data_IF_915294656753
#
_entry.id   IF_915294656753
#
_cell.length_a   1.000
_cell.length_b   1.000
_cell.length_c   1.000
_cell.angle_alpha   90.00
_cell.angle_beta   90.00
_cell.angle_gamma   90.00
#
_symmetry.space_group_name_H-M   'P 1'
#
loop_
_entity.id
_entity.type
_entity.pdbx_description
1 polymer ?
#
# COMPACT_ATOMS: atom_id res chain seq x y z
N UNK A 1 -43.92 -2.13 47.13
CA UNK A 1 -43.70 -3.33 46.05
C UNK A 1 -43.49 -2.68 45.21
N UNK A 2 -43.98 -1.22 44.53
CA UNK A 2 -42.70 -0.33 42.79
C UNK A 2 -41.75 0.11 43.56
N UNK A 3 -41.03 0.14 44.60
CA UNK A 3 -39.65 0.05 44.48
C UNK A 3 -38.77 -0.30 44.15
N UNK A 4 -38.66 -1.48 44.65
CA UNK A 4 -37.94 -2.71 43.91
C UNK A 4 -37.46 -3.48 42.63
N UNK A 5 -38.45 -3.19 41.89
CA UNK A 5 -38.27 -3.22 40.26
C UNK A 5 -37.68 -1.96 39.89
N UNK A 6 -37.33 -0.83 39.99
CA UNK A 6 -37.60 0.48 39.84
C UNK A 6 -35.55 0.22 39.85
N UNK A 7 -35.20 -0.47 40.99
CA UNK A 7 -33.73 -0.27 41.71
C UNK A 7 -33.29 -1.54 40.62
N UNK A 8 -33.75 -2.40 40.66
CA UNK A 8 -33.58 -3.89 39.69
C UNK A 8 -33.01 -3.12 37.98
N UNK A 9 -34.13 -2.20 37.81
CA UNK A 9 -34.09 -1.92 36.25
C UNK A 9 -33.29 -1.03 36.17
N UNK A 10 -32.45 -0.15 37.37
CA UNK A 10 -31.90 1.02 37.16
C UNK A 10 -30.19 0.11 36.78
N UNK A 11 -30.17 -0.81 38.00
CA UNK A 11 -29.09 -1.67 37.90
C UNK A 11 -28.26 -2.49 36.66
N UNK A 12 -29.59 -3.05 36.00
CA UNK A 12 -29.75 -3.70 34.79
C UNK A 12 -29.02 -2.99 33.53
N UNK A 13 -29.98 -1.70 33.76
CA UNK A 13 -29.47 -0.61 32.64
C UNK A 13 -27.95 -0.24 32.60
N UNK A 14 -27.39 0.24 33.73
CA UNK A 14 -26.25 0.46 34.52
C UNK A 14 -25.10 -0.50 33.74
N UNK A 15 -25.36 -1.65 34.20
CA UNK A 15 -24.85 -2.88 32.93
C UNK A 15 -24.76 -3.29 31.77
N UNK A 16 -26.23 -3.02 30.95
CA UNK A 16 -26.13 -3.08 29.31
C UNK A 16 -25.55 -1.79 28.59
N UNK A 17 -25.42 -0.98 29.32
CA UNK A 17 -24.74 0.13 29.25
C UNK A 17 -23.32 0.38 29.29
N UNK A 18 -22.79 -0.50 30.06
CA UNK A 18 -21.41 -0.62 30.16
C UNK A 18 -20.84 -1.71 29.14
N UNK A 19 -21.67 -2.59 28.89
CA UNK A 19 -21.61 -3.68 27.85
C UNK A 19 -21.44 -3.14 27.00
N UNK A 20 -22.35 -2.16 26.30
CA UNK A 20 -22.80 -1.72 25.04
C UNK A 20 -21.36 -0.73 24.99
N UNK A 21 -20.79 0.05 26.51
CA UNK A 21 -19.62 1.06 25.74
C UNK A 21 -18.27 0.28 25.75
N UNK A 22 -17.90 -0.97 26.74
CA UNK A 22 -16.96 -1.45 26.41
C UNK A 22 -16.37 -2.82 24.79
N UNK A 23 -18.04 -2.80 23.98
CA UNK A 23 -18.11 -3.49 22.69
C UNK A 23 -17.92 -2.23 21.79
N UNK A 24 -18.02 -0.95 21.77
CA UNK A 24 -17.83 0.20 21.18
C UNK A 24 -16.76 0.55 21.15
N UNK A 25 -15.73 0.37 22.75
CA UNK A 25 -14.82 0.43 22.64
C UNK A 25 -14.00 0.02 21.71
N UNK A 26 -14.35 -1.84 21.79
CA UNK A 26 -13.19 -2.66 21.17
C UNK A 26 -13.96 -2.24 19.40
N UNK A 27 -14.65 -1.57 18.88
CA UNK A 27 -14.96 -1.47 17.66
C UNK A 27 -14.08 -0.31 17.06
N UNK A 28 -14.22 0.97 18.07
CA UNK A 28 -13.68 1.91 17.65
C UNK A 28 -12.16 1.77 17.42
N UNK A 29 -11.47 1.16 18.59
CA UNK A 29 -9.93 0.66 18.35
C UNK A 29 -9.40 -0.73 17.15
N UNK A 30 -10.38 -1.30 17.04
CA UNK A 30 -10.32 -2.40 15.84
C UNK A 30 -10.29 -1.50 14.27
N UNK A 31 -11.61 -0.78 14.16
CA UNK A 31 -12.13 0.02 13.14
C UNK A 31 -11.08 1.33 12.28
N UNK A 32 -10.65 1.85 13.83
CA UNK A 32 -10.53 2.97 13.81
C UNK A 32 -8.63 3.71 14.45
N UNK A 33 -8.35 3.42 15.69
CA UNK A 33 -7.76 3.92 16.57
C UNK A 33 -6.23 3.22 16.17
N UNK A 34 -6.53 1.59 15.64
CA UNK A 34 -5.02 0.85 15.51
C UNK A 34 -4.47 1.04 14.13
N UNK A 35 -5.08 1.79 13.22
CA UNK A 35 -4.38 2.09 12.08
C UNK A 35 -3.71 3.17 12.26
N UNK A 36 -3.58 4.05 13.06
CA UNK A 36 -2.89 5.70 13.31
C UNK A 36 -1.91 4.66 14.22
N UNK A 37 -2.40 4.24 15.66
CA UNK A 37 -1.64 3.26 15.91
C UNK A 37 -0.35 2.66 15.55
N UNK A 38 -0.40 2.23 14.43
CA UNK A 38 0.93 1.16 13.82
C UNK A 38 1.09 2.28 13.21
N UNK A 39 0.59 3.13 12.21
CA UNK A 39 1.20 4.60 11.77
C UNK A 39 2.25 5.00 12.50
N UNK A 40 2.09 5.60 13.42
CA UNK A 40 2.82 6.18 14.49
C UNK A 40 4.05 5.75 14.68
N UNK A 41 4.15 4.43 14.19
CA UNK A 41 5.58 3.81 14.37
C UNK A 41 6.73 4.03 12.59
N UNK A 42 5.91 4.76 11.71
CA UNK A 42 6.74 5.05 10.87
C UNK A 42 7.25 6.71 11.10
N UNK A 43 7.49 7.07 10.25
CA UNK A 43 7.74 8.22 10.06
C UNK A 43 8.62 8.60 8.27
N UNK A 44 8.62 9.86 7.61
CA UNK A 44 9.46 10.40 6.48
C UNK A 44 10.71 10.23 6.70
N UNK A 45 11.67 9.40 6.28
CA UNK A 45 12.84 9.01 6.42
C UNK A 45 14.12 10.31 6.37
N UNK A 46 14.52 10.67 7.23
CA UNK A 46 15.64 11.61 7.17
C UNK A 46 17.23 11.46 5.95
N UNK A 47 16.64 12.86 4.91
CA UNK A 47 17.93 12.71 4.05
C UNK A 47 19.52 13.14 5.03
N UNK A 48 20.82 12.02 4.51
CA UNK A 48 21.66 11.93 4.66
C UNK A 48 22.90 12.49 4.17
N UNK A 49 23.94 13.35 4.22
CA UNK A 49 24.70 13.69 3.50
C UNK A 49 25.90 12.54 2.71
N UNK A 50 25.67 11.31 3.19
CA UNK A 50 26.18 10.22 2.85
C UNK A 50 26.03 9.48 1.46
N UNK A 51 24.29 9.61 1.44
CA UNK A 51 24.24 9.88 0.07
C UNK A 51 23.83 10.26 -0.87
N UNK A 52 23.96 11.47 -0.48
CA UNK A 52 24.00 12.49 -2.05
C UNK A 52 25.14 12.29 -2.68
N UNK A 53 24.52 12.32 -3.92
CA UNK A 53 24.93 12.10 -5.11
C UNK A 53 26.08 13.51 -5.77
N UNK A 54 27.06 13.48 -4.96
CA UNK A 54 28.18 14.75 -5.90
C UNK A 54 27.54 14.98 -7.28
N UNK A 55 28.07 14.47 -8.13
CA UNK A 55 27.83 14.13 -9.60
C UNK A 55 26.45 15.35 -10.06
N UNK A 56 25.64 15.65 -9.09
CA UNK A 56 24.42 16.08 -9.51
C UNK A 56 24.19 17.22 -8.91
N UNK A 57 24.10 18.50 -9.56
CA UNK A 57 23.56 19.89 -8.74
C UNK A 57 22.89 19.91 -7.95
N UNK A 58 22.87 19.84 -6.38
CA UNK A 58 22.38 20.49 -5.62
C UNK A 58 21.03 21.11 -5.74
N UNK A 59 19.84 21.40 -5.40
CA UNK A 59 18.70 22.39 -5.67
C UNK A 59 19.22 23.95 -5.30
N UNK A 60 18.66 24.78 -6.45
CA UNK A 60 19.48 26.08 -6.36
C UNK A 60 19.06 27.23 -5.31
N UNK A 61 17.60 26.28 -4.61
CA UNK A 61 17.19 26.84 -3.32
C UNK A 61 17.96 25.80 -2.04
N UNK A 62 18.36 26.30 -1.04
CA UNK A 62 18.73 25.49 -0.02
C UNK A 62 17.39 25.94 0.97
N UNK A 63 16.90 26.18 0.96
CA UNK A 63 15.88 26.49 1.88
C UNK A 63 14.13 25.89 1.47
N UNK A 64 14.19 25.27 0.16
CA UNK A 64 13.24 24.54 -0.27
C UNK A 64 13.24 22.75 0.52
N UNK A 65 12.03 22.62 0.67
CA UNK A 65 11.71 21.55 1.61
C UNK A 65 11.73 20.10 0.28
N UNK A 66 12.02 19.10 0.96
CA UNK A 66 12.33 17.83 0.07
C UNK A 66 10.83 17.66 0.04
N UNK A 67 10.45 16.67 -1.61
CA UNK A 67 9.76 16.15 -2.18
C UNK A 67 9.30 14.49 -1.54
N UNK A 68 8.08 14.72 -0.67
CA UNK A 68 7.50 13.44 0.09
C UNK A 68 6.78 12.89 -0.95
N UNK A 69 7.10 11.33 -1.37
CA UNK A 69 6.35 10.92 -1.95
C UNK A 69 5.79 9.31 -1.28
N UNK A 70 4.78 8.68 -1.69
CA UNK A 70 4.03 7.75 -0.87
C UNK A 70 4.35 6.76 -2.34
N UNK A 71 4.35 4.91 -1.48
CA UNK A 71 4.21 4.22 -2.89
C UNK A 71 3.19 3.17 -2.27
N UNK A 72 2.35 2.51 -2.86
CA UNK A 72 1.01 1.88 -2.90
C UNK A 72 1.12 0.79 -4.06
N UNK A 73 1.08 -0.48 -4.05
CA UNK A 73 0.82 -1.46 -5.04
C UNK A 73 -0.25 -2.66 -4.28
N UNK A 74 -0.67 -3.07 -5.45
CA UNK A 74 -1.14 -4.74 -5.33
C UNK A 74 -2.83 -4.34 -4.25
N UNK A 75 -3.19 -3.36 -4.79
CA UNK A 75 -4.56 -3.10 -3.85
C UNK A 75 -5.75 -4.18 -4.15
N UNK A 76 -6.19 -4.57 -5.47
CA UNK A 76 -6.68 -5.60 -5.74
C UNK A 76 -8.05 -5.63 -5.32
N UNK A 77 -8.66 -4.24 -5.51
CA UNK A 77 -9.66 -4.39 -5.95
C UNK A 77 -11.10 -5.03 -6.83
N UNK A 78 -11.64 -6.26 -5.82
CA UNK A 78 -12.31 -6.73 -6.66
C UNK A 78 -13.21 -5.94 -7.98
N UNK A 79 -13.40 -6.59 -9.31
CA UNK A 79 -14.01 -6.05 -9.95
C UNK A 79 -15.18 -6.58 -10.01
N UNK A 80 -15.72 -7.26 -10.01
CA UNK A 80 -17.01 -8.39 -9.83
C UNK A 80 -17.59 -8.16 -8.93
N UNK A 81 -19.05 -7.94 -8.91
CA UNK A 81 -20.24 -7.94 -7.59
C UNK A 81 -20.65 -9.37 -7.36
N UNK A 82 -20.09 -10.60 -7.64
CA UNK A 82 -20.37 -12.16 -7.20
C UNK A 82 -19.14 -12.42 -5.89
N UNK A 83 -18.86 -11.62 -5.97
CA UNK A 83 -18.11 -12.00 -4.39
C UNK A 83 -19.06 -12.01 -3.07
N UNK A 84 -18.47 -12.64 -2.01
CA UNK A 84 -19.13 -12.29 -0.85
C UNK A 84 -19.52 -10.54 -0.35
N UNK A 85 -19.81 -10.02 -0.32
CA UNK A 85 -19.93 -8.77 0.17
C UNK A 85 -19.39 -8.22 1.54
N UNK A 86 -19.89 -9.23 2.45
CA UNK A 86 -18.92 -9.01 3.78
C UNK A 86 -17.43 -9.08 3.68
N UNK A 87 -16.78 -9.85 2.86
CA UNK A 87 -15.22 -10.06 3.03
C UNK A 87 -14.89 -8.53 2.01
N UNK A 88 -15.81 -8.40 0.79
CA UNK A 88 -15.40 -6.84 -0.16
C UNK A 88 -15.47 -5.94 0.72
N UNK A 89 -16.10 -5.67 1.74
CA UNK A 89 -16.37 -4.60 2.81
C UNK A 89 -15.27 -4.64 3.75
N UNK A 90 -15.05 -5.46 3.86
CA UNK A 90 -13.84 -6.31 4.98
C UNK A 90 -12.20 -5.21 4.45
N UNK A 91 -11.82 -6.25 3.76
CA UNK A 91 -11.07 -5.66 2.97
C UNK A 91 -10.92 -4.17 2.12
N UNK A 92 -11.88 -3.58 1.54
CA UNK A 92 -12.22 -2.11 0.92
C UNK A 92 -12.30 -1.32 2.44
N UNK A 93 -12.54 -1.58 3.43
CA UNK A 93 -12.80 -0.44 4.81
C UNK A 93 -11.37 -1.19 5.12
N UNK A 94 -10.44 -1.58 5.15
CA UNK A 94 -8.88 -1.91 5.44
C UNK A 94 -8.20 -0.82 5.10
N UNK A 95 -8.60 -1.28 3.42
CA UNK A 95 -7.58 -0.11 2.78
C UNK A 95 -8.25 1.42 2.60
N UNK A 96 -9.52 1.63 2.90
CA UNK A 96 -9.78 2.96 3.02
C UNK A 96 -9.41 3.80 4.63
N UNK A 97 -9.55 2.43 5.42
CA UNK A 97 -8.72 3.01 7.11
C UNK A 97 -7.46 3.18 6.67
N UNK A 98 -6.64 2.56 6.74
CA UNK A 98 -4.98 2.64 6.31
C UNK A 98 -4.68 3.62 5.45
N UNK A 99 -5.34 3.75 4.11
CA UNK A 99 -4.97 5.55 3.21
C UNK A 99 -5.59 6.52 3.97
N UNK A 100 -6.26 6.60 4.11
CA UNK A 100 -7.08 7.97 4.95
C UNK A 100 -6.49 8.31 6.43
N UNK A 101 -5.62 7.13 6.98
CA UNK A 101 -4.71 7.36 8.21
C UNK A 101 -3.30 8.38 7.77
N UNK A 102 -3.14 7.41 6.62
CA UNK A 102 -2.03 7.58 6.29
C UNK A 102 -1.59 9.31 5.51
N UNK A 103 -2.57 9.06 4.85
CA UNK A 103 -2.84 10.55 4.08
C UNK A 103 -2.95 11.48 5.26
N UNK A 104 -3.57 11.70 6.26
CA UNK A 104 -3.86 12.30 7.36
C UNK A 104 -2.33 12.42 8.36
N UNK A 105 -1.82 11.60 8.24
CA UNK A 105 -0.46 11.64 9.38
C UNK A 105 0.89 11.81 8.48
N UNK A 106 1.13 11.94 6.86
CA UNK A 106 2.07 11.98 6.33
C UNK A 106 2.10 13.10 5.57
N UNK A 107 0.80 13.44 5.22
CA UNK A 107 0.67 14.43 3.87
C UNK A 107 1.46 14.61 2.71
N UNK A 108 1.42 13.52 2.23
CA UNK A 108 2.53 13.19 0.96
C UNK A 108 2.05 14.20 -0.59
N UNK A 109 3.13 14.51 -0.95
CA UNK A 109 2.68 15.15 -2.14
C UNK A 109 2.55 14.60 -3.37
N UNK A 110 2.89 13.58 -3.15
CA UNK A 110 2.90 12.33 -4.56
C UNK A 110 1.93 10.86 -4.06
N UNK A 111 1.30 10.21 -4.37
CA UNK A 111 1.19 9.00 -4.14
C UNK A 111 1.21 8.34 -5.31
N UNK A 112 2.12 6.98 -5.21
CA UNK A 112 2.38 6.44 -6.97
C UNK A 112 1.67 4.72 -6.56
N UNK A 113 0.18 4.57 -7.63
CA UNK A 113 0.15 3.25 -7.63
C UNK A 113 0.45 2.59 -8.23
N UNK A 114 2.05 1.22 -8.20
CA UNK A 114 2.36 0.30 -8.72
C UNK A 114 1.68 -0.67 -9.40
N UNK A 115 0.41 -0.92 -10.04
CA UNK A 115 -0.30 -1.64 -10.91
C UNK A 115 -1.06 -2.39 -10.19
N UNK A 116 -1.64 -3.55 -10.30
CA UNK A 116 -2.96 -4.53 -9.43
C UNK A 116 -3.83 -3.50 -8.99
N UNK A 117 -4.62 -2.42 -9.44
CA UNK A 117 -5.27 -1.84 -8.85
C UNK A 117 -6.55 -2.82 -8.55
N UNK A 118 -6.92 -3.42 -9.38
CA UNK A 118 -7.81 -4.21 -9.61
C UNK A 118 -7.52 -5.63 -9.65
N UNK A 119 -8.76 -6.78 -8.80
CA UNK A 119 -8.55 -7.96 -9.32
C UNK A 119 -9.65 -8.25 -10.42
N UNK A 120 -9.01 -9.04 -11.44
CA UNK A 120 -10.26 -9.87 -12.50
C UNK A 120 -10.46 -8.29 -13.61
N UNK A 121 -9.38 -7.19 -13.34
CA UNK A 121 -9.74 -5.76 -14.01
C UNK A 121 -9.49 -6.76 -15.32
N UNK A 122 -9.20 -7.00 -16.06
CA UNK A 122 -8.76 -7.93 -16.92
C UNK A 122 -10.52 -8.39 -17.99
N UNK A 123 -10.79 -9.07 -17.12
CA UNK A 123 -12.15 -9.65 -16.57
C UNK A 123 -13.51 -9.07 -16.52
N UNK A 124 -13.44 -8.06 -16.31
CA UNK A 124 -15.13 -7.43 -15.94
C UNK A 124 -15.69 -6.23 -16.91
N UNK A 125 -16.79 -6.54 -17.31
CA UNK A 125 -16.70 -5.25 -18.23
C UNK A 125 -16.94 -3.90 -17.94
N UNK A 126 -16.81 -3.06 -19.17
CA UNK A 126 -16.83 -1.66 -19.21
C UNK A 126 -17.79 -1.34 -18.10
N UNK A 127 -19.02 -1.46 -17.62
CA UNK A 127 -19.73 -0.96 -16.51
C UNK A 127 -18.95 -1.49 -15.06
N UNK A 128 -18.35 -2.62 -15.12
CA UNK A 128 -17.85 -2.89 -13.95
C UNK A 128 -16.23 -2.16 -13.37
N UNK A 129 -15.68 -2.05 -14.29
CA UNK A 129 -14.96 -1.11 -15.00
C UNK A 129 -14.81 0.34 -14.17
N UNK A 130 -15.81 1.05 -14.83
CA UNK A 130 -16.57 2.55 -14.57
C UNK A 130 -16.46 2.36 -13.19
N UNK A 131 -17.35 1.67 -12.74
CA UNK A 131 -17.64 1.61 -11.20
C UNK A 131 -16.54 1.20 -10.01
N UNK A 132 -15.89 0.28 -10.69
CA UNK A 132 -14.21 -0.10 -10.04
C UNK A 132 -13.61 0.99 -9.89
N UNK A 133 -13.45 1.95 -11.04
CA UNK A 133 -13.07 3.06 -10.85
C UNK A 133 -13.25 3.91 -9.90
N UNK A 134 -14.47 4.63 -10.34
CA UNK A 134 -15.09 5.18 -9.06
C UNK A 134 -14.67 5.09 -7.78
N UNK A 135 -15.18 3.73 -7.22
CA UNK A 135 -14.91 3.33 -5.84
C UNK A 135 -13.44 3.18 -5.58
N UNK A 136 -12.47 3.08 -6.67
CA UNK A 136 -10.77 3.93 -6.33
C UNK A 136 -10.89 5.19 -5.69
N UNK A 137 -11.17 5.87 -6.69
CA UNK A 137 -11.13 7.03 -6.54
C UNK A 137 -11.84 7.51 -4.77
N UNK A 138 -13.01 7.08 -4.80
CA UNK A 138 -13.54 6.69 -3.28
C UNK A 138 -12.77 6.48 -2.17
N UNK A 139 -12.03 5.65 -2.50
CA UNK A 139 -11.82 4.85 -1.32
C UNK A 139 -10.19 6.06 -1.42
N UNK A 140 -9.45 5.79 -2.20
CA UNK A 140 -7.98 6.59 -2.46
C UNK A 140 -7.80 7.65 -2.36
N UNK A 141 -8.92 9.00 -1.75
CA UNK A 141 -9.51 9.85 -2.19
C UNK A 141 -8.26 11.31 -1.09
N UNK A 142 -7.76 12.11 -1.60
CA UNK A 142 -6.47 12.80 -1.34
C UNK A 142 -7.38 14.20 -1.12
N UNK A 143 -6.44 15.00 -0.48
CA UNK A 143 -6.42 16.55 -0.91
C UNK A 143 -6.38 16.72 -1.67
N UNK A 144 -6.11 18.39 -2.02
CA UNK A 144 -6.45 19.03 -3.25
C UNK A 144 -5.01 19.11 -3.75
N UNK A 145 -3.62 19.62 -2.70
CA UNK A 145 -2.27 19.22 -2.97
C UNK A 145 -1.90 18.02 -2.72
N UNK A 146 -2.22 16.58 -2.90
CA UNK A 146 -1.83 15.28 -3.15
C UNK A 146 -2.01 15.00 -4.63
N UNK A 147 -1.04 14.73 -5.65
CA UNK A 147 -1.19 14.18 -6.58
C UNK A 147 -0.99 12.10 -7.02
N UNK A 148 -2.38 12.14 -7.18
CA UNK A 148 -2.37 10.65 -7.88
C UNK A 148 -1.57 10.07 -9.25
N UNK A 149 -1.03 8.96 -9.15
CA UNK A 149 -0.32 8.34 -10.43
C UNK A 149 -0.42 7.13 -10.75
N UNK A 150 -1.23 6.15 -11.45
CA UNK A 150 -1.29 5.04 -11.25
C UNK A 150 -0.21 4.20 -12.84
N UNK A 151 0.29 3.17 -12.89
CA UNK A 151 0.52 2.58 -13.47
C UNK A 151 -0.36 1.15 -13.75
N UNK A 152 -0.44 0.51 -14.80
CA UNK A 152 -1.06 -1.06 -14.67
C UNK A 152 -0.28 -1.88 -14.21
N UNK A 153 -0.97 -3.00 -13.55
CA UNK A 153 -0.30 -4.47 -13.40
C UNK A 153 -1.48 -5.60 -14.08
N UNK A 154 -0.64 -6.78 -13.71
CA UNK A 154 -1.13 -7.62 -15.02
C UNK A 154 -2.63 -7.79 -14.30
N UNK A 155 -3.24 -7.91 -13.04
CA UNK A 155 -4.66 -7.76 -12.71
C UNK A 155 -5.53 -6.93 -13.26
N UNK A 156 -4.54 -5.87 -13.99
CA UNK A 156 -5.55 -4.79 -14.33
C UNK A 156 -5.95 -4.79 -15.81
N UNK A 157 -4.83 -5.14 -17.21
CA UNK A 157 -5.07 -5.29 -18.16
C UNK A 157 -4.87 -6.63 -18.61
N UNK A 158 -4.20 -7.53 -18.10
CA UNK A 158 -3.70 -8.88 -18.40
C UNK A 158 -2.29 -9.31 -18.49
N UNK A 159 -1.86 -10.39 -18.31
CA UNK A 159 -0.44 -10.70 -18.22
C UNK A 159 -0.10 -10.45 -20.31
N UNK A 160 0.98 -10.29 -20.84
CA UNK A 160 1.58 -10.31 -22.14
C UNK A 160 0.49 -10.80 -23.51
N UNK A 161 0.09 -11.82 -23.08
CA UNK A 161 -0.47 -12.29 -24.39
C UNK A 161 -2.03 -12.45 -23.91
N UNK A 162 -2.51 -12.14 -23.22
CA UNK A 162 -3.45 -11.72 -22.70
C UNK A 162 -3.96 -10.14 -22.55
N UNK A 163 -3.69 -9.35 -22.80
CA UNK A 163 -3.66 -7.81 -23.09
C UNK A 163 -4.74 -7.26 -24.48
N UNK A 164 -5.77 -6.75 -24.46
CA UNK A 164 -6.44 -6.32 -25.79
C UNK A 164 -6.43 -5.21 -25.54
N UNK A 165 -6.61 -4.63 -26.61
CA UNK A 165 -6.85 -2.95 -26.57
C UNK A 165 -8.20 -2.26 -26.13
N UNK A 166 -9.13 -3.33 -25.95
CA UNK A 166 -10.12 -2.71 -25.20
C UNK A 166 -9.63 -2.34 -23.53
N UNK A 167 -9.22 -3.60 -23.08
CA UNK A 167 -8.90 -3.42 -21.48
C UNK A 167 -7.36 -2.26 -21.05
N UNK A 168 -6.58 -2.32 -22.35
CA UNK A 168 -5.74 -1.19 -21.97
C UNK A 168 -5.91 0.23 -22.30
N UNK A 169 -6.93 0.98 -23.48
CA UNK A 169 -7.61 1.68 -23.67
C UNK A 169 -8.23 2.24 -22.40
N UNK A 170 -9.07 1.56 -21.85
CA UNK A 170 -10.04 1.78 -20.97
C UNK A 170 -9.07 2.30 -19.63
N UNK A 171 -8.18 1.29 -19.29
CA UNK A 171 -6.83 1.69 -18.51
C UNK A 171 -6.13 2.87 -18.50
N UNK A 172 -5.52 3.30 -19.99
CA UNK A 172 -4.74 4.33 -20.32
C UNK A 172 -6.18 5.53 -20.04
N UNK A 173 -7.30 5.50 -19.93
CA UNK A 173 -8.10 6.89 -20.31
C UNK A 173 -9.00 6.88 -18.71
N UNK A 174 -9.17 6.06 -18.09
CA UNK A 174 -9.34 6.13 -16.51
C UNK A 174 -7.89 6.75 -15.92
N UNK A 175 -6.99 6.07 -15.82
CA UNK A 175 -5.62 6.51 -15.38
C UNK A 175 -4.62 7.54 -15.39
N UNK A 176 -4.91 8.41 -16.84
CA UNK A 176 -3.72 9.07 -17.86
C UNK A 176 -2.68 8.27 -17.94
N UNK A 177 -2.54 7.05 -18.12
CA UNK A 177 -1.68 6.22 -17.95
C UNK A 177 -1.18 5.60 -19.10
N UNK A 178 -0.37 6.21 -20.04
CA UNK A 178 0.59 5.86 -21.25
C UNK A 178 1.59 5.02 -21.24
N UNK A 179 1.90 3.78 -22.16
CA UNK A 179 3.32 3.18 -22.15
C UNK A 179 3.98 3.62 -21.13
N UNK A 180 4.28 4.48 -21.43
CA UNK A 180 5.28 5.34 -20.99
C UNK A 180 5.08 6.59 -20.63
N UNK A 181 5.41 6.96 -19.32
CA UNK A 181 4.97 8.52 -19.05
C UNK A 181 6.35 8.98 -18.30
N UNK A 182 6.82 9.98 -18.77
CA UNK A 182 7.60 10.86 -17.77
C UNK A 182 7.23 12.26 -16.82
N UNK A 183 7.04 12.03 -15.82
CA UNK A 183 6.55 13.29 -15.03
C UNK A 183 7.79 13.48 -14.03
N UNK A 184 7.70 14.76 -14.46
CA UNK A 184 8.62 16.49 -14.26
C UNK A 184 7.98 17.04 -13.16
N UNK A 185 9.15 16.92 -12.01
CA UNK A 185 8.54 18.11 -10.77
C UNK A 185 9.34 19.49 -10.74
N UNK A 186 8.72 20.32 -11.40
CA UNK A 186 8.87 21.59 -12.26
C UNK A 186 10.06 22.40 -11.25
N UNK A 187 9.88 22.51 -10.14
CA UNK A 187 10.71 23.25 -9.31
C UNK A 187 11.74 22.42 -8.42
N UNK A 188 11.74 21.37 -8.96
CA UNK A 188 13.29 20.32 -8.37
C UNK A 188 13.69 19.16 -9.64
N UNK A 189 13.28 19.52 -10.77
CA UNK A 189 13.84 19.04 -12.09
C UNK A 189 14.00 17.31 -11.73
N UNK A 190 13.24 16.99 -10.76
CA UNK A 190 12.98 15.62 -9.84
C UNK A 190 11.87 14.65 -11.36
N UNK A 191 12.79 13.88 -12.23
CA UNK A 191 12.26 12.92 -13.17
C UNK A 191 11.79 11.69 -12.48
N UNK A 192 10.31 11.19 -12.90
CA UNK A 192 9.98 10.05 -12.65
C UNK A 192 9.83 9.14 -13.81
N UNK A 193 9.97 7.68 -14.59
CA UNK A 193 9.52 7.57 -15.78
C UNK A 193 8.47 6.14 -15.20
N UNK A 194 7.37 6.37 -15.69
CA UNK A 194 6.18 5.14 -15.16
C UNK A 194 5.87 4.83 -16.31
N UNK A 195 6.50 3.04 -16.32
CA UNK A 195 6.31 2.29 -17.29
C UNK A 195 5.63 1.08 -16.84
N UNK A 196 4.07 0.49 -18.18
CA UNK A 196 4.02 -0.53 -18.45
C UNK A 196 4.19 -1.41 -18.68
N UNK A 197 5.16 -2.02 -17.05
CA UNK A 197 6.32 -3.62 -17.48
C UNK A 197 5.45 -4.59 -18.24
N UNK A 198 4.26 -4.76 -18.36
CA UNK A 198 3.68 -5.80 -19.47
C UNK A 198 3.81 -5.71 -21.14
N UNK A 199 4.56 -4.35 -21.18
CA UNK A 199 4.59 -4.16 -22.34
C UNK A 199 5.91 -4.23 -23.07
N UNK A 200 6.96 -5.02 -22.04
CA UNK A 200 8.54 -4.73 -22.11
C UNK A 200 8.54 -6.19 -22.20
N UNK A 201 7.96 -7.37 -22.93
CA UNK A 201 8.43 -8.57 -23.12
C UNK A 201 9.41 -8.70 -24.21
N UNK A 202 10.00 -8.24 -25.21
CA UNK A 202 10.76 -8.19 -26.01
C UNK A 202 10.52 -9.08 -26.95
N UNK A 203 9.09 -9.31 -27.74
CA UNK A 203 8.70 -9.59 -29.02
C UNK A 203 8.37 -9.24 -29.89
N UNK A 204 8.71 -7.74 -29.89
CA UNK A 204 7.84 -6.89 -30.66
C UNK A 204 6.47 -7.00 -31.00
N UNK A 205 6.17 -7.34 -30.44
CA UNK A 205 4.49 -7.02 -30.71
C UNK A 205 4.32 -5.62 -30.81
N UNK A 206 2.74 -5.66 -31.06
CA UNK A 206 2.28 -4.05 -31.73
C UNK A 206 1.93 -2.96 -30.21
N UNK A 207 1.85 -3.46 -28.65
CA UNK A 207 2.05 -2.88 -27.68
C UNK A 207 3.41 -2.89 -27.05
N UNK A 208 4.32 -3.96 -27.40
CA UNK A 208 6.12 -3.54 -27.31
C UNK A 208 6.71 -2.24 -27.60
N UNK A 209 6.23 -2.23 -29.38
CA UNK A 209 6.33 -1.19 -30.48
C UNK A 209 6.21 0.31 -30.00
N UNK A 210 4.79 0.47 -29.51
CA UNK A 210 4.57 1.96 -28.91
C UNK A 210 5.28 1.96 -27.48
N UNK A 211 4.97 1.23 -26.82
CA UNK A 211 6.02 1.12 -25.32
C UNK A 211 7.56 1.40 -25.85
N UNK A 212 8.13 1.11 -27.18
CA UNK A 212 9.44 1.03 -27.44
C UNK A 212 9.69 2.64 -28.04
N UNK A 213 8.56 3.11 -28.58
CA UNK A 213 8.23 4.39 -29.02
C UNK A 213 8.63 5.24 -28.04
N UNK A 214 7.11 5.24 -27.06
CA UNK A 214 7.36 6.14 -26.33
C UNK A 214 8.40 6.52 -25.09
N UNK A 215 9.48 5.57 -25.07
CA UNK A 215 10.18 4.99 -24.10
C UNK A 215 11.56 6.04 -24.78
N UNK A 216 11.58 6.07 -26.26
CA UNK A 216 12.68 6.82 -26.87
C UNK A 216 12.58 7.85 -27.01
N UNK A 217 10.79 8.23 -27.12
CA UNK A 217 10.52 9.75 -26.97
C UNK A 217 11.03 10.42 -25.74
N UNK A 218 10.72 10.14 -24.99
CA UNK A 218 10.87 10.38 -23.10
C UNK A 218 12.24 10.46 -22.80
N UNK A 219 13.26 10.08 -23.30
CA UNK A 219 14.53 9.78 -23.20
C UNK A 219 15.69 10.57 -23.92
N UNK A 220 14.83 10.80 -25.33
CA UNK A 220 15.43 12.31 -26.10
C UNK A 220 14.99 13.48 -25.80
N UNK A 221 13.73 13.55 -25.19
CA UNK A 221 13.25 14.99 -24.53
C UNK A 221 14.14 15.59 -23.19
N UNK A 222 14.59 14.35 -22.44
CA UNK A 222 15.40 14.56 -21.28
C UNK A 222 16.98 14.89 -21.75
N UNK A 223 17.08 14.20 -22.85
CA UNK A 223 18.69 14.24 -23.52
C UNK A 223 18.68 15.88 -23.89
N UNK A 224 17.46 16.55 -24.69
CA UNK A 224 17.52 17.41 -25.48
C UNK A 224 17.67 18.66 -24.22
N UNK A 225 16.52 18.41 -23.44
CA UNK A 225 16.82 19.79 -22.53
C UNK A 225 17.79 19.63 -21.63
N UNK A 226 18.59 18.23 -21.70
CA UNK A 226 19.80 19.16 -20.54
C UNK A 226 19.20 18.84 -18.97
N UNK A 227 17.92 18.60 -18.83
CA UNK A 227 17.31 17.87 -17.39
C UNK A 227 17.90 16.69 -16.94
N UNK A 228 18.99 15.72 -17.27
CA UNK A 228 19.15 14.40 -17.17
C UNK A 228 19.75 14.53 -15.53
N UNK A 229 19.14 14.20 -14.83
CA UNK A 229 18.88 14.07 -13.60
C UNK A 229 19.05 12.97 -12.76
N UNK A 230 19.58 11.80 -13.85
CA UNK A 230 19.41 10.22 -13.21
C UNK A 230 17.58 9.84 -13.07
N UNK A 231 16.56 10.07 -13.83
CA UNK A 231 15.38 9.47 -13.44
C UNK A 231 15.29 8.37 -12.38
N UNK A 232 13.85 8.27 -12.23
CA UNK A 232 13.42 7.10 -10.93
C UNK A 232 12.59 6.54 -11.69
N UNK A 233 12.74 5.06 -11.71
CA UNK A 233 12.20 3.88 -12.73
C UNK A 233 11.03 3.54 -11.47
N UNK A 234 9.89 3.62 -12.40
CA UNK A 234 8.67 2.69 -11.64
C UNK A 234 7.68 2.14 -12.73
N UNK A 235 7.82 0.56 -12.16
CA UNK A 235 7.22 -0.51 -13.23
C UNK A 235 6.26 -1.21 -12.12
N UNK A 236 5.81 -2.50 -12.99
CA UNK A 236 4.44 -3.13 -11.80
C UNK A 236 5.64 -4.49 -11.38
N UNK A 237 5.60 -5.66 -12.65
CA UNK A 237 6.73 -5.92 -13.11
C UNK A 237 8.49 -5.44 -12.30
N UNK A 238 8.91 -6.48 -11.28
CA UNK A 238 10.42 -6.09 -10.57
C UNK A 238 11.38 -6.92 -11.89
N UNK A 239 12.02 -5.76 -11.80
CA UNK A 239 13.03 -5.66 -12.53
C UNK A 239 13.88 -7.40 -12.40
N UNK A 240 14.60 -7.57 -13.85
CA UNK A 240 15.49 -9.11 -13.34
C UNK A 240 16.05 -9.69 -12.25
N UNK A 241 15.74 -10.54 -11.41
CA UNK A 241 16.28 -11.58 -10.43
C UNK A 241 16.06 -12.91 -10.43
N UNK A 242 17.01 -13.68 -10.62
CA UNK A 242 17.15 -14.97 -10.48
C UNK A 242 16.40 -15.49 -9.25
N UNK A 243 16.01 -15.05 -7.94
CA UNK A 243 15.68 -15.58 -7.20
C UNK A 243 15.55 -14.42 -5.77
N UNK A 244 14.77 -14.40 -4.84
CA UNK A 244 14.38 -13.33 -3.84
C UNK A 244 16.02 -13.55 -2.57
N UNK A 245 16.63 -14.45 -3.12
CA UNK A 245 18.06 -14.88 -1.84
C UNK A 245 18.76 -13.74 -0.98
N UNK A 246 18.91 -12.99 -2.33
CA UNK A 246 19.17 -11.26 -2.28
C UNK A 246 18.79 -10.02 -1.26
N UNK A 247 17.07 -10.31 -1.24
CA UNK A 247 16.24 -9.30 -0.90
C UNK A 247 17.03 -9.46 0.50
N UNK A 248 17.24 -7.80 0.79
CA UNK A 248 17.39 -7.51 2.55
C UNK A 248 16.00 -7.37 3.14
N UNK A 249 15.69 -8.45 3.92
CA UNK A 249 14.16 -8.26 4.44
C UNK A 249 13.99 -7.69 5.15
N UNK A 250 13.15 -6.60 5.49
CA UNK A 250 12.34 -5.66 6.41
C UNK A 250 12.29 -6.57 7.91
N UNK A 251 12.78 -6.16 9.05
CA UNK A 251 13.08 -7.17 9.89
C UNK A 251 11.72 -7.50 10.99
N UNK A 252 10.52 -7.49 10.09
CA UNK A 252 9.27 -8.03 10.30
C UNK A 252 8.86 -9.52 10.24
N UNK A 253 10.06 -9.87 8.87
CA UNK A 253 10.17 -11.60 8.63
C UNK A 253 11.20 -12.39 8.48
N UNK A 254 11.82 -12.01 9.29
CA UNK A 254 12.84 -12.53 9.72
C UNK A 254 13.07 -14.29 10.34
N UNK A 255 11.99 -14.82 9.05
CA UNK A 255 12.52 -16.28 8.97
C UNK A 255 13.09 -16.69 8.51
N UNK A 256 14.94 -16.70 8.87
CA UNK A 256 15.84 -17.42 8.06
C UNK A 256 15.30 -18.61 7.32
N UNK A 257 14.84 -18.65 5.97
CA UNK A 257 14.85 -19.69 5.41
C UNK A 257 15.96 -19.74 4.35
N UNK A 258 16.64 -21.06 4.56
CA UNK A 258 17.64 -21.71 4.39
C UNK A 258 17.65 -21.33 2.48
N UNK A 259 18.92 -21.60 1.62
CA UNK A 259 19.22 -21.18 0.48
C UNK A 259 18.07 -21.76 -0.34
N UNK A 260 18.18 -23.58 -0.19
CA UNK A 260 17.00 -23.97 -0.90
C UNK A 260 15.37 -23.84 -0.84
N UNK A 261 15.48 -22.52 -0.33
CA UNK A 261 13.85 -22.25 -0.12
C UNK A 261 13.44 -20.73 -1.07
N UNK A 262 14.48 -20.50 -1.66
CA UNK A 262 13.93 -19.38 -2.84
C UNK A 262 13.80 -19.92 -4.23
N UNK A 263 12.66 -19.87 -4.29
CA UNK A 263 12.39 -20.72 -5.64
C UNK A 263 12.83 -19.52 -6.80
N UNK A 264 13.21 -20.47 -8.05
CA UNK A 264 12.98 -19.55 -9.28
C UNK A 264 12.54 -18.50 -10.32
N UNK A 265 12.53 -17.23 -9.82
CA UNK A 265 11.52 -16.39 -10.86
C UNK A 265 11.48 -16.45 -11.98
N UNK A 266 10.61 -16.66 -12.80
CA UNK A 266 9.88 -16.77 -14.09
C UNK A 266 10.35 -15.47 -15.31
N UNK A 267 10.59 -15.18 -15.99
CA UNK A 267 10.72 -14.46 -16.89
C UNK A 267 9.71 -13.81 -17.23
N UNK A 268 9.37 -12.83 -17.48
CA UNK A 268 7.96 -12.02 -18.01
C UNK A 268 6.83 -12.89 -17.43
N UNK A 269 6.78 -13.38 -16.07
CA UNK A 269 5.68 -14.04 -15.26
C UNK A 269 5.92 -12.36 -13.81
N UNK A 270 7.12 -13.39 -13.02
CA UNK A 270 7.21 -12.97 -11.94
C UNK A 270 8.44 -12.29 -11.98
N UNK A 271 9.09 -11.71 -13.13
CA UNK A 271 9.91 -10.43 -13.26
C UNK A 271 10.06 -9.91 -14.97
N UNK A 272 10.87 -8.97 -15.49
CA UNK A 272 11.08 -8.88 -16.51
C UNK A 272 12.13 -9.33 -16.83
N UNK A 273 12.37 -10.09 -18.37
CA UNK A 273 13.13 -10.78 -18.66
C UNK A 273 14.46 -9.46 -18.26
N UNK A 274 15.93 -10.82 -18.51
CA UNK A 274 17.08 -9.98 -17.76
C UNK A 274 17.58 -8.86 -19.51
N UNK A 275 17.28 -9.06 -20.76
CA UNK A 275 17.14 -8.19 -21.65
C UNK A 275 16.60 -6.85 -21.59
N UNK A 276 15.04 -7.19 -20.99
CA UNK A 276 14.59 -6.23 -21.00
C UNK A 276 15.07 -4.83 -19.79
N UNK A 277 15.13 -6.04 -18.44
CA UNK A 277 15.94 -4.92 -17.71
C UNK A 277 17.16 -3.90 -18.15
N UNK A 278 18.22 -5.33 -18.60
CA UNK A 278 19.47 -4.23 -19.56
C UNK A 278 18.86 -3.18 -20.09
N UNK A 279 18.16 -3.74 -20.87
CA UNK A 279 17.88 -2.52 -22.01
C UNK A 279 17.37 -1.62 -21.39
N UNK A 280 16.41 -1.27 -20.52
CA UNK A 280 15.95 -0.33 -19.33
C UNK A 280 16.60 0.49 -18.76
N UNK A 281 17.52 -0.55 -18.21
CA UNK A 281 18.56 0.22 -17.40
C UNK A 281 20.03 0.97 -17.92
N UNK A 282 19.82 0.49 -19.30
CA UNK A 282 21.14 0.93 -20.33
C UNK A 282 20.60 2.14 -20.78
N UNK A 283 18.92 2.21 -21.10
CA UNK A 283 18.19 3.61 -21.63
C UNK A 283 18.28 4.49 -21.17
N UNK A 284 17.63 4.09 -19.74
CA UNK A 284 17.14 5.15 -18.61
C UNK A 284 17.64 5.95 -18.04
N UNK A 285 19.27 4.76 -17.67
CA UNK A 285 20.46 5.04 -16.86
C UNK A 285 19.58 5.84 -15.32
N UNK A 286 18.88 5.23 -14.90
CA UNK A 286 18.10 5.37 -13.63
C UNK A 286 18.74 5.88 -12.28
N UNK A 287 18.70 6.55 -11.21
CA UNK A 287 19.25 6.70 -10.32
C UNK A 287 18.70 5.21 -8.76
N UNK A 288 17.11 5.15 -9.21
CA UNK A 288 16.71 3.64 -8.70
C UNK A 288 15.11 3.30 -9.28
N UNK A 289 15.18 2.01 -8.91
CA UNK A 289 13.51 1.23 -9.24
C UNK A 289 12.69 1.66 -7.75
N UNK A 290 11.51 1.39 -8.25
CA UNK A 290 10.53 0.78 -7.88
C UNK A 290 9.46 -0.40 -8.52
N UNK A 291 9.21 -1.16 -7.76
CA UNK A 291 8.38 -2.38 -8.75
C UNK A 291 7.30 -2.94 -7.71
N UNK A 292 6.54 -3.81 -7.94
CA UNK A 292 5.51 -4.22 -6.83
C UNK A 292 5.38 -5.81 -7.55
N UNK A 293 4.12 -6.71 -7.83
CA UNK A 293 4.11 -7.71 -8.24
C UNK A 293 4.28 -9.00 -7.28
N UNK A 294 5.08 -9.02 -6.91
CA UNK A 294 5.63 -10.32 -6.06
C UNK A 294 5.06 -10.51 -4.51
N UNK A 295 4.40 -8.95 -4.02
CA UNK A 295 3.33 -8.55 -3.17
C UNK A 295 4.67 -8.85 -1.40
N UNK A 296 5.77 -8.43 -1.52
CA UNK A 296 6.72 -9.31 -0.59
C UNK A 296 7.71 -7.59 -0.87
N UNK A 297 8.18 -7.37 0.39
CA UNK A 297 9.14 -6.59 0.37
C UNK A 297 10.67 -6.99 -0.10
N UNK A 298 11.28 -6.63 -1.26
CA UNK A 298 12.64 -6.58 -1.21
C UNK A 298 13.31 -5.45 -1.88
N UNK A 299 14.43 -5.35 -1.17
CA UNK A 299 15.73 -4.39 -1.47
C UNK A 299 16.41 -5.22 -2.18
N UNK A 300 17.42 -4.58 -3.42
CA UNK A 300 18.48 -5.74 -4.08
C UNK A 300 19.17 -4.39 -5.10
N UNK A 301 19.85 -4.62 -5.16
CA UNK A 301 21.13 -3.87 -6.26
C UNK A 301 21.40 -4.15 -7.61
N UNK A 302 20.95 -3.87 -8.34
CA UNK A 302 21.46 -3.97 -10.07
C UNK A 302 22.50 -4.02 -10.41
N UNK A 303 23.40 -4.74 -11.04
CA UNK A 303 24.82 -4.53 -11.31
C UNK A 303 24.46 -3.93 -12.63
N UNK A 304 25.02 -2.52 -13.11
CA UNK A 304 25.12 -2.13 -14.14
C UNK A 304 26.49 -1.69 -14.98
N UNK A 305 26.31 -1.27 -16.13
CA UNK A 305 28.07 -1.08 -16.42
C UNK A 305 28.40 -0.33 -15.60
N UNK A 306 29.67 -0.11 -15.95
CA UNK A 306 30.66 0.77 -14.96
C UNK A 306 30.69 -0.29 -13.38
N UNK A 307 30.08 -1.06 -13.25
CA UNK A 307 30.41 -1.41 -11.60
C UNK A 307 28.99 -0.25 -10.87
N UNK A 308 28.00 0.76 -11.34
CA UNK A 308 26.99 1.68 -11.11
C UNK A 308 26.18 0.60 -10.27
N UNK A 309 26.12 0.68 -9.05
CA UNK A 309 24.61 -0.14 -8.16
C UNK A 309 23.58 0.87 -8.40
N UNK A 310 22.44 0.30 -8.76
CA UNK A 310 20.83 1.01 -9.26
C UNK A 310 20.16 0.09 -8.32
N UNK A 311 20.04 0.65 -7.14
CA UNK A 311 19.18 0.01 -6.19
C UNK A 311 17.65 0.01 -6.44
N UNK A 312 16.75 -1.56 -6.33
CA UNK A 312 15.44 -1.42 -6.76
C UNK A 312 14.57 -2.10 -5.25
N UNK A 313 13.75 -1.03 -5.13
CA UNK A 313 12.60 -1.91 -4.32
C UNK A 313 11.23 -2.64 -4.49
N UNK A 314 11.12 -3.80 -4.05
CA UNK A 314 9.46 -4.17 -4.69
C UNK A 314 8.45 -4.00 -3.52
N UNK A 315 8.19 -3.09 -3.42
CA UNK A 315 6.97 -3.17 -2.90
C UNK A 315 5.50 -4.07 -2.61
N UNK A 316 5.65 -4.19 -0.97
CA UNK A 316 4.41 -5.27 -0.56
C UNK A 316 3.47 -4.94 -1.17
N UNK A 317 1.86 -5.67 -0.96
CA UNK A 317 0.82 -5.39 -1.26
C UNK A 317 0.22 -4.42 -0.07
N UNK A 318 -1.23 -3.94 -0.29
CA UNK A 318 -0.70 -2.97 0.46
C UNK A 318 -2.54 -3.50 0.89
N UNK A 319 -3.04 -4.83 0.83
CA UNK A 319 -4.33 -5.22 0.66
C UNK A 319 -4.06 -6.49 1.80
N UNK A 320 -5.30 -6.25 2.65
CA UNK A 320 -5.22 -7.60 3.81
C UNK A 320 -5.57 -9.13 3.02
N UNK A 321 -5.62 -8.89 1.48
CA UNK A 321 -6.26 -10.02 0.56
C UNK A 321 -5.03 -11.15 0.24
N UNK A 322 -4.07 -9.96 -0.21
CA UNK A 322 -3.00 -10.68 -0.56
C UNK A 322 -1.76 -11.08 0.94
N UNK A 323 -2.16 -10.56 1.54
CA UNK A 323 -1.00 -10.92 2.92
C UNK A 323 -1.59 -10.48 4.42
N UNK A 324 -1.31 -11.22 5.45
CA UNK A 324 -1.64 -10.54 6.69
C UNK A 324 -1.13 -8.92 7.49
N UNK A 325 0.42 -8.84 6.72
CA UNK A 325 0.88 -7.87 7.29
C UNK A 325 1.41 -6.77 5.72
N UNK A 326 0.07 -6.08 5.51
CA UNK A 326 0.49 -5.38 4.20
C UNK A 326 1.24 -3.86 4.43
N UNK A 327 1.64 -3.38 3.81
CA UNK A 327 2.89 -2.09 3.93
C UNK A 327 2.88 -1.39 2.62
N UNK A 328 3.39 -0.19 3.08
CA UNK A 328 3.63 0.66 1.41
C UNK A 328 4.64 1.43 2.84
N UNK A 329 5.68 2.17 1.12
CA UNK A 329 6.66 2.52 1.14
C UNK A 329 6.66 4.51 0.84
N UNK A 330 7.42 5.06 1.91
CA UNK A 330 7.41 6.73 1.90
C UNK A 330 9.14 7.22 0.86
N UNK A 331 9.25 7.98 0.71
CA UNK A 331 10.48 8.63 0.13
C UNK A 331 10.65 9.81 0.40
N UNK A 332 11.31 10.09 0.86
CA UNK A 332 12.13 11.59 0.99
C UNK A 332 13.13 11.78 -0.37
N UNK A 333 12.77 12.91 -0.77
CA UNK A 333 13.71 12.97 -2.11
C UNK A 333 14.10 14.73 -2.51
N UNK A 334 14.99 14.53 -3.24
CA UNK A 334 15.93 16.00 -3.23
C UNK A 334 16.40 15.88 -4.52
N UNK A 335 16.45 16.77 -6.20
CA UNK A 335 17.75 16.55 -6.91
C UNK A 335 18.41 15.62 -6.77
N UNK A 336 19.51 15.60 -5.78
CA UNK A 336 20.75 14.81 -5.52
C UNK A 336 20.77 13.77 -4.43
N UNK A 337 19.71 13.82 -3.71
CA UNK A 337 19.70 13.15 -2.55
C UNK A 337 18.55 12.13 -2.13
N UNK A 338 17.93 11.17 -2.05
CA UNK A 338 17.04 10.05 -1.68
C UNK A 338 16.96 9.27 -0.41
N UNK A 339 15.63 9.07 0.49
CA UNK A 339 16.13 8.33 1.39
C UNK A 339 14.59 7.54 1.16
N UNK A 340 14.69 6.17 2.08
CA UNK A 340 13.35 5.30 1.51
C UNK A 340 12.44 4.83 3.01
N UNK A 341 11.72 4.49 3.40
CA UNK A 341 11.26 4.05 4.68
C UNK A 341 10.14 2.98 4.24
N UNK A 342 10.37 1.98 4.87
CA UNK A 342 8.95 0.64 4.75
C UNK A 342 8.38 1.13 6.20
N UNK A 343 6.89 0.98 5.46
CA UNK A 343 5.89 1.85 6.35
C UNK A 343 5.07 0.52 6.69
N UNK A 344 4.61 -0.47 7.76
CA UNK A 344 3.86 -1.36 8.22
C UNK A 344 2.23 -0.61 8.28
N UNK A 345 1.14 -1.56 7.70
CA UNK A 345 0.09 -1.31 8.11
C UNK A 345 -0.36 -2.40 9.23
N UNK A 346 -2.08 -1.96 9.70
CA UNK A 346 -2.27 -3.25 10.87
C UNK A 346 -2.53 -4.70 10.33
N UNK A 347 -2.05 -6.02 11.28
CA UNK A 347 -2.67 -7.00 10.51
C UNK A 347 -3.72 -7.60 11.03
N UNK A 348 -4.13 -8.27 10.07
CA UNK A 348 -5.57 -8.50 9.79
C UNK A 348 -5.34 -9.87 11.35
N UNK A 349 -4.68 -10.23 11.51
CA UNK A 349 -4.71 -11.52 12.70
C UNK A 349 -4.66 -11.32 14.01
N UNK A 350 -3.79 -9.70 13.73
CA UNK A 350 -3.72 -8.49 14.97
C UNK A 350 -5.14 -7.94 15.20
N UNK A 351 -6.34 -7.49 14.56
CA UNK A 351 -7.09 -6.84 14.65
C UNK A 351 -8.37 -8.03 14.85
N UNK A 352 -8.28 -9.60 14.31
CA UNK A 352 -8.90 -10.38 14.79
C UNK A 352 -8.88 -11.12 16.27
N UNK A 353 -7.31 -11.09 16.15
CA UNK A 353 -7.59 -11.65 17.94
C UNK A 353 -7.84 -10.41 19.23
N UNK A 354 -7.64 -9.17 18.25
CA UNK A 354 -8.05 -7.98 19.26
C UNK A 354 -9.43 -8.12 19.44
N UNK A 355 -10.34 -8.44 18.62
CA UNK A 355 -11.34 -8.66 18.36
C UNK A 355 -12.40 -9.91 19.60
N UNK A 356 -11.77 -11.31 19.21
CA UNK A 356 -11.75 -12.32 19.97
C UNK A 356 -11.38 -11.89 22.05
N UNK A 357 -10.32 -11.20 21.81
CA UNK A 357 -9.76 -11.42 23.64
C UNK A 357 -10.42 -10.41 23.80
N UNK A 358 -11.15 -9.00 23.67
CA UNK A 358 -12.38 -7.98 23.61
C UNK A 358 -13.81 -8.86 23.75
N UNK A 359 -14.14 -9.52 23.30
CA UNK A 359 -15.15 -10.74 23.41
C UNK A 359 -15.40 -11.75 24.54
N UNK A 360 -14.17 -12.21 24.46
CA UNK A 360 -13.82 -12.55 25.88
C UNK A 360 -13.83 -12.29 27.32
N UNK A 361 -13.05 -10.86 27.46
CA UNK A 361 -13.38 -10.07 28.27
C UNK A 361 -14.74 -9.62 28.99
N UNK A 362 -15.41 -9.15 27.65
CA UNK A 362 -16.79 -8.91 27.87
C UNK A 362 -17.69 -10.34 28.29
N UNK A 363 -17.40 -11.05 27.77
CA UNK A 363 -18.28 -12.62 28.18
C UNK A 363 -18.03 -13.05 29.81
N UNK A 364 -16.39 -12.86 29.96
CA UNK A 364 -16.25 -12.55 31.74
C UNK A 364 -16.70 -11.69 32.55
N UNK A 365 -16.76 -10.54 31.75
CA UNK A 365 -17.32 -9.47 32.86
C UNK A 365 -18.92 -9.43 32.78
N UNK A 366 -19.63 -10.42 32.00
CA UNK A 366 -21.11 -10.47 32.10
C UNK A 366 -21.22 -11.49 33.09
N UNK A 367 -20.42 -12.63 33.29
CA UNK A 367 -20.82 -13.92 34.22
C UNK A 367 -20.06 -13.62 35.47
N UNK A 368 -19.24 -12.81 35.56
CA UNK A 368 -18.68 -12.64 36.84
C UNK A 368 -19.16 -11.51 37.25
N UNK A 369 -19.03 -10.36 36.61
CA UNK A 369 -19.59 -8.62 36.83
C UNK A 369 -20.79 -8.44 37.22
N UNK A 370 -22.23 -9.57 36.66
CA UNK A 370 -23.45 -9.26 37.09
C UNK A 370 -23.95 -9.98 38.37
N UNK A 371 -22.92 -10.60 39.17
CA UNK A 371 -23.05 -11.36 40.52
C UNK A 371 -23.63 -10.46 41.62
N UNK A 372 -23.63 -8.98 41.60
CA UNK A 372 -23.95 -8.44 42.60
C UNK A 372 -25.01 -7.50 42.95
N UNK A 373 -26.52 -7.76 42.40
CA UNK A 373 -27.81 -6.90 43.17
C UNK A 373 -28.30 -7.92 43.59
N UNK A 374 -27.85 -9.21 44.18
CA UNK A 374 -28.86 -10.08 45.34
C UNK A 374 -28.20 -9.50 46.50
N UNK A 375 -26.90 -9.49 46.85
CA UNK A 375 -26.44 -9.70 48.16
C UNK A 375 -27.38 -8.57 49.00
N UNK A 376 -26.92 -7.17 48.50
CA UNK A 376 -27.41 -6.09 49.09
C UNK A 376 -29.15 -5.97 49.57
N UNK A 377 -29.88 -6.41 48.69
CA UNK A 377 -31.06 -6.76 49.11
C UNK A 377 -31.31 -7.23 50.61
N UNK A 378 -30.82 -8.58 50.39
CA UNK A 378 -31.01 -9.05 52.22
C UNK A 378 -30.27 -8.37 53.20
N UNK A 379 -29.11 -7.44 52.89
CA UNK A 379 -28.71 -7.02 53.72
C UNK A 379 -29.83 -5.49 54.06
N UNK A 380 -30.02 -4.58 52.85
CA UNK A 380 -30.78 -3.48 53.39
C UNK A 380 -32.49 -4.07 54.12
N UNK A 381 -32.99 -5.46 53.78
CA UNK A 381 -33.98 -6.46 54.16
C UNK A 381 -33.85 -6.34 56.10
N UNK A 382 -32.57 -6.97 56.12
CA UNK A 382 -32.19 -7.33 58.00
C UNK A 382 -32.07 -5.93 58.12
N UNK A 383 -31.66 -5.13 57.45
CA UNK A 383 -31.22 -3.60 58.55
C UNK A 383 -32.84 -3.03 58.76
N UNK A 384 -33.35 -3.12 57.89
CA UNK A 384 -34.77 -2.68 58.58
C UNK A 384 -35.53 -3.45 59.55
N UNK A 385 -35.18 -4.72 59.27
CA UNK A 385 -35.73 -5.87 60.76
C UNK A 385 -34.97 -5.73 61.94
N UNK A 386 -33.80 -5.43 61.74
CA UNK A 386 -33.01 -5.70 63.19
C UNK A 386 -32.99 -3.95 64.02
N UNK A 387 -33.52 -3.25 63.77
CA UNK A 387 -33.12 -1.50 64.11
C UNK A 387 -31.61 -1.63 64.43
N UNK A 388 -31.21 -1.37 64.23
CA UNK A 388 -29.72 -1.21 64.18
C UNK A 388 -28.87 -0.27 63.20
#
# INVERSE_FOLDING_TARGET
MKIIDVCGFHTMLHFLVKILFLTLLILIYCEFIIYYFVLLGCSWPQLSKLEQDFTIQPPKDSTKKPLRVMFIADTHLICSYKEHSFNKLRREWQMYRSFQSAQFLFEPHIVFFLGDVTDGGQLCSDDEWHKTVERFYSLFSTSNDTRIYVLPGNHDIGFHYEVTDGHLKRFEHSFQAPHVRLLTIDDDKIHFILINSIAFEGDQCRLCQRAENELNEVVNDLKRTGAWTKPILLSHFPLYRMNDEHCSRSSSTSSLKTTSQFPLLRERFDVLSQEATEHLLTTIQPRLAFSAHMHNYCYIQHNHTNNKLIPEWTIPSFSWEIRDDPSFMLMTITTNNQRVAHCSLPRETTVFWSYVIGAFLIIFYILFGGRRPYCLIVFCFLRKILKI
#
